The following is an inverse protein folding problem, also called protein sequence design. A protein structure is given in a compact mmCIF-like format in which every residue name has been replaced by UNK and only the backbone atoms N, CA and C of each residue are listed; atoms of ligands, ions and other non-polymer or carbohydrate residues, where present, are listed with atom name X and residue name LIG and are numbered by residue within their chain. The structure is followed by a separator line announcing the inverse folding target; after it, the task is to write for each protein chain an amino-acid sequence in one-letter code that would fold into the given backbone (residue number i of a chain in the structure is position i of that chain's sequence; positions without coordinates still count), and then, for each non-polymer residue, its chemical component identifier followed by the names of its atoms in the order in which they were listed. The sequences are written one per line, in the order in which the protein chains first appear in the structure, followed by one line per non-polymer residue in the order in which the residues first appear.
data_IF_795458708554
#
_entry.id   IF_795458708554
#
_cell.length_a   1.000
_cell.length_b   1.000
_cell.length_c   1.000
_cell.angle_alpha   90.00
_cell.angle_beta   90.00
_cell.angle_gamma   90.00
#
_symmetry.space_group_name_H-M   'P 1'
#
loop_
_entity.id
_entity.type
_entity.pdbx_description
1 polymer ?
#
# COMPACT_ATOMS: atom_id res chain seq x y z
N UNK A 1 -7.73 11.88 10.32
CA UNK A 1 -6.80 10.65 9.77
C UNK A 1 -7.93 9.24 9.82
N UNK A 2 -8.04 8.67 9.00
CA UNK A 2 -9.27 7.56 8.47
C UNK A 2 -8.25 6.24 9.64
N UNK A 3 -9.07 5.18 9.79
CA UNK A 3 -8.84 4.26 10.53
C UNK A 3 -9.75 2.77 9.85
N UNK A 4 -9.05 1.86 9.20
CA UNK A 4 -9.68 0.45 8.72
C UNK A 4 -10.98 0.04 10.38
N UNK A 5 -12.20 -0.14 9.57
CA UNK A 5 -13.53 -0.35 10.75
C UNK A 5 -12.91 -1.64 11.07
N UNK A 6 -12.14 -2.61 11.00
CA UNK A 6 -11.89 -4.08 11.49
C UNK A 6 -10.90 -3.61 12.23
N UNK A 7 -9.41 -3.71 11.65
CA UNK A 7 -8.43 -4.07 12.71
C UNK A 7 -7.68 -2.12 13.41
N UNK A 8 -8.33 -1.57 13.18
CA UNK A 8 -8.20 -0.18 13.88
C UNK A 8 -7.25 0.79 13.22
N UNK A 9 -6.26 0.26 12.20
CA UNK A 9 -5.18 0.70 11.40
C UNK A 9 -5.59 1.88 11.14
N UNK A 10 -4.06 2.52 11.16
CA UNK A 10 -4.27 4.00 10.13
C UNK A 10 -4.41 3.77 9.14
N UNK A 11 -4.93 4.49 7.88
CA UNK A 11 -5.38 4.15 6.95
C UNK A 11 -5.20 5.77 5.98
N UNK A 12 -4.28 5.62 4.89
CA UNK A 12 -5.09 7.03 3.84
C UNK A 12 -5.87 6.16 2.38
N UNK A 13 -6.51 7.15 1.64
CA UNK A 13 -6.78 6.67 0.42
C UNK A 13 -6.24 7.65 -0.54
N UNK A 14 -5.85 6.31 -1.19
CA UNK A 14 -4.89 6.56 -2.75
C UNK A 14 -5.93 6.84 -3.37
N UNK A 15 -6.17 7.84 -4.92
CA UNK A 15 -6.57 7.75 -5.97
C UNK A 15 -5.68 7.15 -7.18
N UNK A 16 -6.19 5.62 -7.51
CA UNK A 16 -5.87 5.50 -8.68
C UNK A 16 -5.86 5.86 -9.54
N UNK A 17 -5.41 5.63 -10.72
CA UNK A 17 -5.59 6.54 -12.49
C UNK A 17 -7.02 5.72 -12.84
N UNK A 18 -7.39 4.92 -12.80
CA UNK A 18 -8.75 4.41 -13.03
C UNK A 18 -9.83 4.94 -12.59
N UNK A 19 -9.64 5.83 -11.31
CA UNK A 19 -10.33 6.75 -10.74
C UNK A 19 -10.91 6.10 -9.40
N UNK A 20 -10.42 4.78 -9.21
CA UNK A 20 -11.29 4.04 -7.91
C UNK A 20 -10.07 4.71 -6.73
N UNK A 21 -10.78 4.81 -5.24
CA UNK A 21 -9.67 5.03 -4.59
C UNK A 21 -9.44 3.76 -3.20
N UNK A 22 -8.25 3.39 -2.92
CA UNK A 22 -7.35 2.36 -2.53
C UNK A 22 -6.76 2.53 -1.27
N UNK A 23 -7.44 2.11 0.08
CA UNK A 23 -7.17 1.93 1.43
C UNK A 23 -5.51 1.65 1.25
N UNK A 24 -4.37 2.22 1.80
CA UNK A 24 -3.20 2.20 2.22
C UNK A 24 -3.22 2.16 3.90
N UNK A 25 -1.97 1.71 4.20
CA UNK A 25 -1.21 2.18 5.23
C UNK A 25 -1.04 3.48 5.36
N UNK A 26 -1.51 3.98 6.64
CA UNK A 26 -1.24 5.25 6.58
C UNK A 26 0.46 5.85 6.60
N UNK A 27 0.93 4.46 7.31
CA UNK A 27 2.77 4.60 7.22
C UNK A 27 3.67 4.66 6.20
N UNK A 28 4.10 5.17 4.91
CA UNK A 28 4.98 5.36 4.02
C UNK A 28 6.11 4.16 4.60
N UNK A 29 6.34 3.04 3.31
CA UNK A 29 7.68 2.48 3.24
C UNK A 29 8.48 2.67 2.15
N UNK A 30 9.95 2.56 2.12
CA UNK A 30 10.68 2.21 1.36
C UNK A 30 10.49 0.94 0.38
N UNK A 31 10.76 1.06 -0.69
CA UNK A 31 10.76 -0.11 -1.67
C UNK A 31 11.91 -0.02 -2.65
N UNK A 32 12.02 -1.13 -3.24
CA UNK A 32 12.61 -1.69 -4.02
C UNK A 32 11.54 -2.40 -5.24
N UNK A 33 12.28 -1.78 -6.77
CA UNK A 33 11.38 -1.87 -7.96
C UNK A 33 11.95 -4.14 -7.86
N UNK A 34 10.90 -4.08 -8.38
CA UNK A 34 11.08 -5.56 -8.68
C UNK A 34 9.90 -6.22 -9.22
N UNK A 35 10.19 -6.00 -10.87
CA UNK A 35 9.27 -6.98 -11.40
C UNK A 35 8.89 -8.51 -11.02
N UNK A 36 7.73 -8.94 -11.02
CA UNK A 36 7.36 -10.10 -10.01
C UNK A 36 7.73 -10.58 -8.40
N UNK A 37 7.76 -9.47 -7.77
CA UNK A 37 8.39 -9.07 -6.72
C UNK A 37 6.75 -9.65 -5.90
N UNK A 38 7.42 -10.27 -4.50
CA UNK A 38 5.85 -10.57 -3.86
C UNK A 38 5.18 -9.35 -3.22
N UNK A 39 6.00 -8.63 -3.08
CA UNK A 39 5.04 -7.30 -2.03
C UNK A 39 4.10 -6.68 -3.12
N UNK A 40 3.54 -6.06 -3.06
CA UNK A 40 2.63 -4.99 -3.30
C UNK A 40 3.26 -3.59 -2.78
N UNK A 41 3.09 -2.28 -3.48
CA UNK A 41 3.00 -1.14 -2.85
C UNK A 41 2.11 0.07 -4.12
N UNK A 42 1.30 1.22 -3.12
CA UNK A 42 0.63 2.02 -3.88
C UNK A 42 1.80 3.11 -4.18
N UNK A 43 1.93 3.76 -5.42
CA UNK A 43 2.33 4.83 -5.30
C UNK A 43 1.76 6.22 -5.47
N UNK A 44 1.92 7.58 -4.28
CA UNK A 44 1.33 8.33 -4.78
C UNK A 44 0.28 8.84 -5.86
N UNK A 45 0.83 8.63 -7.05
CA UNK A 45 -0.08 8.44 -7.63
C UNK A 45 -1.35 7.50 -8.19
N UNK A 46 -1.74 6.62 -7.21
CA UNK A 46 -2.05 5.43 -7.29
C UNK A 46 -1.79 4.40 -8.43
N UNK A 47 -0.63 3.90 -8.60
CA UNK A 47 -0.27 2.92 -9.53
C UNK A 47 0.20 1.98 -8.43
N UNK A 48 -0.80 0.60 -8.69
CA UNK A 48 0.35 -0.54 -7.69
C UNK A 48 1.41 -1.27 -8.50
N UNK A 49 2.41 -1.19 -7.94
CA UNK A 49 3.92 -1.81 -8.39
C UNK A 49 4.34 -3.48 -7.69
N UNK A 50 5.09 -4.55 -8.35
CA UNK A 50 5.04 -5.49 -7.69
C UNK A 50 7.15 -4.79 -6.78
N UNK A 51 7.40 -4.60 -5.81
CA UNK A 51 7.95 -4.42 -5.33
C UNK A 51 8.51 -5.12 -4.10
N UNK A 52 9.66 -4.72 -3.75
CA UNK A 52 10.25 -5.70 -2.39
C UNK A 52 10.34 -4.60 -1.48
N UNK A 53 10.13 -4.95 -0.10
CA UNK A 53 9.76 -3.80 1.05
C UNK A 53 9.78 -4.65 2.47
N UNK A 54 10.05 -4.47 3.76
CA UNK A 54 10.50 -2.69 3.45
C UNK A 54 12.52 -2.73 3.01
N UNK A 55 12.71 -2.17 2.57
CA UNK A 55 14.46 -2.10 2.29
C UNK A 55 14.79 -0.71 3.13
N UNK A 56 16.21 -0.48 2.80
CA UNK A 56 17.31 0.64 3.64
C UNK A 56 17.14 1.48 2.42
N UNK A 57 17.27 2.93 3.05
CA UNK A 57 16.95 4.33 1.89
C UNK A 57 17.91 4.15 0.87
N UNK A 58 19.51 4.15 1.34
CA UNK A 58 20.40 3.24 0.33
C UNK A 58 20.09 2.47 -0.79
N UNK A 59 19.26 1.64 -0.96
CA UNK A 59 18.85 0.39 -2.15
C UNK A 59 17.28 0.88 -2.71
N UNK A 60 16.50 1.94 -1.95
CA UNK A 60 15.10 2.07 -2.54
C UNK A 60 14.88 2.83 -3.79
N UNK A 61 14.31 1.95 -4.55
CA UNK A 61 13.78 2.61 -5.50
C UNK A 61 12.88 3.88 -5.56
N UNK A 62 12.50 3.99 -4.26
CA UNK A 62 11.30 4.98 -3.80
C UNK A 62 10.43 5.01 -2.64
N UNK A 63 9.82 5.53 -2.42
CA UNK A 63 8.36 5.76 -1.22
C UNK A 63 7.21 5.72 -1.71
N UNK A 64 6.26 4.31 -0.87
CA UNK A 64 5.41 3.87 -1.48
C UNK A 64 4.22 3.61 -0.17
N UNK A 65 3.18 3.24 -0.44
CA UNK A 65 2.28 2.92 0.94
C UNK A 65 1.77 1.28 0.49
N UNK A 66 1.65 0.57 1.51
CA UNK A 66 1.30 -0.78 1.45
C UNK A 66 -0.28 -1.31 1.01
N UNK A 67 -0.53 -1.52 0.62
CA UNK A 67 -1.81 -1.55 0.15
C UNK A 67 -2.67 -2.27 1.18
N UNK A 68 -3.97 -2.07 2.06
CA UNK A 68 -4.05 -2.45 3.47
C UNK A 68 -4.92 -3.75 3.35
N UNK A 69 -5.04 -4.22 2.00
CA UNK A 69 -5.37 -5.42 2.21
C UNK A 69 -4.59 -6.68 2.31
N UNK A 70 -3.12 -6.27 2.87
CA UNK A 70 -2.30 -6.69 3.05
C UNK A 70 -1.84 -7.35 3.91
N UNK A 71 -2.52 -5.80 5.18
CA UNK A 71 -2.18 -5.82 6.35
C UNK A 71 -3.14 -6.48 7.91
N UNK A 72 -4.16 -6.18 6.95
CA UNK A 72 -5.19 -5.75 7.68
C UNK A 72 -5.79 -7.62 7.72
N UNK A 73 -6.25 -7.73 9.24
CA UNK A 73 -6.53 -8.74 9.70
C UNK A 73 -7.89 -9.17 9.00
N UNK A 74 -8.55 -8.72 8.41
CA UNK A 74 -10.10 -9.06 8.13
C UNK A 74 -10.43 -8.31 6.45
N UNK A 75 -9.68 -8.29 5.40
CA UNK A 75 -9.84 -7.53 4.14
C UNK A 75 -11.39 -8.11 3.86
N UNK A 76 -11.25 -8.91 3.20
CA UNK A 76 -12.79 -9.59 2.84
C UNK A 76 -13.96 -9.05 2.97
N UNK A 77 -14.22 -8.42 4.55
CA UNK A 77 -15.24 -7.97 5.03
C UNK A 77 -15.83 -6.91 3.97
N UNK A 78 -14.46 -6.44 3.21
CA UNK A 78 -14.65 -4.83 2.79
C UNK A 78 -14.26 -4.97 0.91
N UNK A 79 -14.14 -6.51 0.77
CA UNK A 79 -14.27 -6.52 -1.01
C UNK A 79 -16.10 -6.50 -0.97
N UNK A 80 -16.24 -5.61 -1.82
CA UNK A 80 -17.40 -5.18 -2.69
C UNK A 80 -17.79 -4.95 -3.88
#
# INVERSE_FOLDING_TARGET
MQKCRTCGAEIVWIRTPAGKTMPCDANPVCYKDKPGGRGKIVTPNGTVLSCEYPVDDDKASGVGYVPHWATCSDPERHRR
#
